data_IF_539817278436
#
_entry.id   IF_539817278436
#
_cell.length_a   1.000
_cell.length_b   1.000
_cell.length_c   1.000
_cell.angle_alpha   90.00
_cell.angle_beta   90.00
_cell.angle_gamma   90.00
#
_symmetry.space_group_name_H-M   'P 1'
#
loop_
_entity.id
_entity.type
_entity.pdbx_description
1 polymer ?
#
# COMPACT_ATOMS: atom_id res chain seq x y z
N UNK A 1 -4.62 -5.22 76.30
CA UNK A 1 -4.09 -6.05 77.38
C UNK A 1 -3.97 -7.28 77.31
N UNK A 2 -3.36 -8.54 77.17
CA UNK A 2 -1.83 -8.34 77.60
C UNK A 2 -0.81 -9.18 77.12
N UNK A 3 0.52 -8.73 76.57
CA UNK A 3 1.87 -9.55 77.29
C UNK A 3 2.07 -11.29 76.58
N UNK A 4 2.82 -11.73 75.83
CA UNK A 4 4.42 -11.15 75.76
C UNK A 4 4.92 -12.46 75.19
N UNK A 5 6.03 -11.96 74.42
CA UNK A 5 7.63 -12.92 74.41
C UNK A 5 8.22 -13.73 75.57
N UNK A 6 9.19 -14.42 75.07
CA UNK A 6 10.30 -14.09 74.40
C UNK A 6 11.04 -15.85 74.59
N UNK A 7 11.99 -15.24 73.53
CA UNK A 7 13.62 -15.83 73.44
C UNK A 7 13.62 -17.11 73.62
N UNK A 8 14.71 -17.66 72.51
CA UNK A 8 16.11 -18.33 72.55
C UNK A 8 16.32 -19.05 72.41
N UNK A 9 17.38 -20.11 72.21
CA UNK A 9 18.33 -20.16 71.37
C UNK A 9 19.13 -20.78 71.12
N UNK A 10 19.49 -21.56 70.04
CA UNK A 10 21.01 -22.32 69.78
C UNK A 10 20.93 -21.99 68.44
N UNK A 11 22.03 -21.45 67.43
CA UNK A 11 22.46 -21.82 66.31
C UNK A 11 23.67 -22.65 66.10
N UNK A 12 23.68 -23.01 64.92
CA UNK A 12 24.83 -23.20 64.13
C UNK A 12 24.83 -24.14 63.07
N UNK A 13 25.49 -23.57 61.31
CA UNK A 13 26.25 -24.11 60.67
C UNK A 13 26.00 -25.22 60.12
N UNK A 14 25.70 -25.40 58.86
CA UNK A 14 26.61 -25.19 57.91
C UNK A 14 25.65 -25.20 56.09
N UNK A 15 25.85 -24.36 55.77
CA UNK A 15 26.12 -24.84 54.23
C UNK A 15 25.01 -23.68 53.04
N UNK A 16 25.48 -22.21 52.97
CA UNK A 16 25.25 -21.62 52.36
C UNK A 16 24.12 -20.82 51.39
N UNK A 17 23.42 -20.44 51.64
CA UNK A 17 22.22 -19.60 50.42
C UNK A 17 23.48 -19.11 49.05
N UNK A 18 23.10 -18.58 48.11
CA UNK A 18 22.18 -17.53 47.66
C UNK A 18 22.06 -17.38 46.19
N UNK A 19 20.68 -17.09 45.78
CA UNK A 19 20.35 -16.66 45.02
C UNK A 19 20.86 -15.30 45.03
N UNK A 20 21.65 -14.44 43.74
CA UNK A 20 21.33 -12.95 43.40
C UNK A 20 22.07 -12.80 42.04
N UNK A 21 21.15 -12.07 41.33
CA UNK A 21 21.38 -11.00 40.55
C UNK A 21 22.33 -10.28 40.83
N UNK A 22 22.90 -9.03 39.75
CA UNK A 22 23.01 -8.10 39.16
C UNK A 22 24.00 -7.58 38.07
N UNK A 23 23.57 -6.96 37.62
CA UNK A 23 24.36 -6.56 36.21
C UNK A 23 25.50 -5.59 36.18
N UNK A 24 26.54 -5.52 35.57
CA UNK A 24 26.87 -4.06 34.87
C UNK A 24 28.12 -3.95 33.80
N UNK A 25 28.50 -4.21 32.73
CA UNK A 25 29.28 -3.03 32.35
C UNK A 25 30.79 -3.68 31.72
N UNK A 26 30.70 -3.55 30.03
CA UNK A 26 31.51 -3.15 29.06
C UNK A 26 33.11 -3.00 29.86
N UNK A 27 33.97 -3.77 29.32
CA UNK A 27 35.31 -3.23 28.33
C UNK A 27 35.22 -3.59 26.94
N UNK A 28 35.98 -2.58 25.99
CA UNK A 28 36.24 -2.96 24.64
C UNK A 28 37.22 -4.54 24.15
N UNK A 29 36.89 -4.48 23.41
CA UNK A 29 37.78 -5.83 22.68
C UNK A 29 37.42 -6.21 21.22
N UNK A 30 38.32 -4.88 20.08
CA UNK A 30 38.47 -5.15 19.00
C UNK A 30 38.83 -6.48 17.81
N UNK A 31 37.89 -6.89 17.43
CA UNK A 31 39.01 -7.83 16.36
C UNK A 31 37.74 -8.91 16.24
N UNK A 32 37.26 -8.28 14.68
CA UNK A 32 37.12 -9.70 13.89
C UNK A 32 36.13 -10.22 13.53
N UNK A 33 34.67 -9.71 13.53
CA UNK A 33 33.40 -10.75 13.15
C UNK A 33 33.44 -11.05 11.80
N UNK A 34 33.94 -12.44 11.02
CA UNK A 34 33.89 -12.35 9.38
C UNK A 34 32.34 -12.45 9.14
N UNK A 35 32.26 -11.47 8.45
CA UNK A 35 30.68 -11.27 7.95
C UNK A 35 29.57 -11.73 8.79
N UNK A 36 28.85 -10.81 9.38
CA UNK A 36 27.45 -11.04 9.76
C UNK A 36 26.97 -9.90 9.01
N UNK A 37 27.35 -9.58 7.46
CA UNK A 37 27.20 -8.92 6.51
C UNK A 37 25.28 -9.56 5.91
N UNK A 38 24.74 -9.89 6.09
CA UNK A 38 23.26 -10.54 5.53
C UNK A 38 22.15 -9.42 6.53
N UNK A 39 22.67 -8.11 6.08
CA UNK A 39 21.21 -7.36 6.50
C UNK A 39 20.81 -7.14 4.98
N UNK A 40 19.53 -7.45 4.72
CA UNK A 40 18.64 -6.64 3.55
C UNK A 40 18.37 -8.27 2.49
N UNK A 41 16.98 -7.57 2.50
CA UNK A 41 16.50 -9.06 1.24
C UNK A 41 15.55 -10.10 1.49
N UNK A 42 15.34 -10.10 2.72
CA UNK A 42 13.84 -11.13 2.88
C UNK A 42 12.91 -10.59 1.69
N UNK A 43 12.42 -11.19 0.72
CA UNK A 43 12.45 -10.60 -0.55
C UNK A 43 10.46 -10.38 0.07
N UNK A 44 10.33 -8.94 -0.16
CA UNK A 44 9.38 -8.42 -0.95
C UNK A 44 9.90 -8.46 -1.88
N UNK A 45 9.45 -9.64 -2.81
CA UNK A 45 9.34 -9.76 -3.90
C UNK A 45 8.45 -8.42 -4.47
N UNK A 46 9.10 -7.00 -4.87
CA UNK A 46 8.15 -5.82 -5.60
C UNK A 46 7.25 -7.16 -6.41
N UNK A 47 5.92 -7.22 -6.38
CA UNK A 47 5.24 -7.66 -7.08
C UNK A 47 5.82 -6.41 -8.39
N UNK A 48 6.03 -6.49 -9.15
CA UNK A 48 7.20 -5.90 -10.21
C UNK A 48 6.28 -4.73 -10.34
N UNK A 49 7.18 -3.31 -10.24
CA UNK A 49 7.01 -2.57 -10.85
C UNK A 49 6.12 -2.61 -12.30
N UNK A 50 4.89 -2.41 -11.92
CA UNK A 50 3.66 -2.74 -12.91
C UNK A 50 3.94 -2.12 -13.83
N UNK A 51 4.60 -1.87 -14.73
CA UNK A 51 4.20 -1.88 -16.16
C UNK A 51 4.55 -0.02 -16.50
N UNK A 52 5.55 0.23 -16.19
CA UNK A 52 6.06 1.58 -16.90
C UNK A 52 5.08 1.67 -18.47
N UNK A 53 5.03 0.74 -19.16
CA UNK A 53 4.53 0.29 -20.34
C UNK A 53 3.30 1.40 -20.52
N UNK A 54 2.47 1.73 -19.50
CA UNK A 54 1.47 3.00 -20.22
C UNK A 54 1.92 4.08 -20.64
N UNK A 55 3.05 3.85 -19.80
CA UNK A 55 2.95 5.83 -19.79
C UNK A 55 4.46 5.74 -21.31
N UNK A 56 4.66 4.74 -22.36
CA UNK A 56 5.29 4.59 -23.33
C UNK A 56 4.80 4.82 -24.51
N UNK A 57 3.19 4.90 -24.68
CA UNK A 57 2.47 4.75 -25.38
C UNK A 57 1.18 5.86 -25.38
N UNK A 58 0.79 6.64 -24.23
CA UNK A 58 0.30 7.50 -24.00
C UNK A 58 1.98 9.00 -24.15
N UNK A 59 1.25 9.94 -24.64
CA UNK A 59 1.87 11.18 -25.29
C UNK A 59 2.08 12.13 -24.23
N UNK A 60 2.61 13.13 -23.93
CA UNK A 60 2.58 14.22 -22.51
C UNK A 60 1.65 14.84 -22.29
N UNK A 61 0.58 15.40 -23.45
CA UNK A 61 -0.53 16.08 -23.34
C UNK A 61 -1.75 15.19 -22.64
N UNK A 62 -1.96 13.89 -23.04
CA UNK A 62 -2.61 12.76 -22.61
C UNK A 62 -2.32 12.46 -21.32
N UNK A 63 -1.18 12.56 -20.74
CA UNK A 63 -0.95 11.76 -19.91
C UNK A 63 -1.48 13.36 -18.69
N UNK A 64 -1.38 14.90 -19.44
CA UNK A 64 -1.54 16.02 -18.47
C UNK A 64 -2.94 15.50 -18.30
N UNK A 65 -3.62 15.90 -19.11
CA UNK A 65 -5.19 15.84 -19.80
C UNK A 65 -6.25 14.78 -18.31
N UNK A 66 -5.29 13.24 -18.56
CA UNK A 66 -6.11 12.41 -17.78
C UNK A 66 -6.00 12.69 -16.31
N UNK A 67 -4.57 13.03 -16.04
CA UNK A 67 -4.24 13.34 -14.58
C UNK A 67 -5.40 14.46 -14.19
N UNK A 68 -5.30 15.71 -14.62
CA UNK A 68 -6.33 16.82 -14.43
C UNK A 68 -8.01 16.30 -14.52
N UNK A 69 -7.81 15.15 -15.25
CA UNK A 69 -9.79 14.77 -15.70
C UNK A 69 -9.71 13.66 -13.74
N UNK A 70 -8.47 13.70 -13.28
CA UNK A 70 -8.85 12.31 -12.43
C UNK A 70 -8.90 13.39 -10.84
N UNK A 71 -7.87 14.14 -11.07
CA UNK A 71 -8.36 14.99 -9.58
C UNK A 71 -9.44 15.52 -9.87
N UNK A 72 -10.14 16.08 -10.88
CA UNK A 72 -11.55 16.23 -10.82
C UNK A 72 -12.46 15.04 -10.48
N UNK A 73 -12.33 13.95 -11.05
CA UNK A 73 -13.33 12.91 -10.59
C UNK A 73 -12.95 12.49 -8.96
N UNK A 74 -11.47 12.33 -8.46
CA UNK A 74 -11.29 12.16 -6.78
C UNK A 74 -11.97 13.26 -6.37
N UNK A 75 -11.97 14.98 -6.28
CA UNK A 75 -12.52 15.80 -5.94
C UNK A 75 -14.09 15.85 -5.74
N UNK A 76 -14.57 15.30 -7.00
CA UNK A 76 -16.39 14.77 -6.97
C UNK A 76 -16.76 13.38 -6.06
N UNK A 77 -15.64 12.71 -5.94
CA UNK A 77 -16.27 11.24 -5.03
C UNK A 77 -15.99 11.76 -3.33
N UNK A 78 -14.80 12.95 -3.13
CA UNK A 78 -13.90 12.91 -1.80
C UNK A 78 -15.58 13.80 -1.25
N UNK A 79 -16.33 15.02 -2.36
CA UNK A 79 -17.42 15.81 -1.66
C UNK A 79 -18.69 14.91 -1.56
N UNK A 80 -18.63 13.72 -2.77
CA UNK A 80 -19.54 12.72 -2.34
C UNK A 80 -19.62 11.24 -1.03
N UNK A 81 -18.30 12.00 -0.86
CA UNK A 81 -17.38 11.00 0.59
C UNK A 81 -17.35 9.26 -0.16
N UNK A 82 -17.51 9.03 -1.61
CA UNK A 82 -17.24 7.62 -1.89
C UNK A 82 -15.17 8.10 -1.78
N UNK A 83 -15.02 7.85 -0.61
CA UNK A 83 -13.47 7.48 -0.42
C UNK A 83 -12.67 6.73 -1.19
N UNK A 84 -13.55 5.51 -1.32
CA UNK A 84 -12.65 4.09 -2.16
C UNK A 84 -12.56 5.09 -3.27
N UNK A 85 -13.34 5.53 -4.41
CA UNK A 85 -13.15 6.08 -5.69
C UNK A 85 -12.69 7.24 -5.64
N UNK A 86 -12.26 8.08 -4.97
CA UNK A 86 -11.33 9.31 -4.52
C UNK A 86 -10.28 8.74 -4.52
N UNK A 87 -9.73 7.75 -3.61
CA UNK A 87 -8.29 7.25 -3.56
C UNK A 87 -7.84 6.56 -4.91
N UNK A 88 -9.00 6.27 -5.63
CA UNK A 88 -8.47 5.31 -6.99
C UNK A 88 -8.05 6.45 -7.36
N UNK A 89 -8.61 7.10 -7.75
CA UNK A 89 -8.98 8.10 -8.79
C UNK A 89 -7.56 9.08 -8.40
N UNK A 90 -7.50 9.12 -7.14
CA UNK A 90 -5.75 10.05 -6.92
C UNK A 90 -4.53 9.31 -7.18
N UNK A 91 -4.49 8.01 -6.41
CA UNK A 91 -3.62 7.11 -7.19
C UNK A 91 -3.09 6.75 -8.56
N UNK A 92 -4.51 6.98 -9.37
CA UNK A 92 -4.47 5.89 -10.69
C UNK A 92 -3.51 7.54 -11.03
N UNK A 93 -3.45 8.85 -10.88
CA UNK A 93 -2.77 9.94 -11.23
C UNK A 93 -1.27 8.86 -11.13
N UNK A 94 -0.83 8.31 -10.09
CA UNK A 94 0.77 8.18 -10.40
C UNK A 94 0.98 7.03 -11.37
N UNK A 95 0.25 6.31 -11.72
CA UNK A 95 -0.09 5.64 -13.35
C UNK A 95 0.91 6.30 -14.45
N UNK A 96 0.54 7.75 -14.52
CA UNK A 96 0.48 8.74 -15.64
C UNK A 96 1.84 9.56 -15.17
N UNK A 97 2.21 9.90 -14.06
CA UNK A 97 2.82 11.02 -13.66
C UNK A 97 3.29 10.37 -12.53
N UNK A 98 4.51 9.41 -11.60
CA UNK A 98 4.71 8.64 -10.73
C UNK A 98 5.26 9.79 -9.58
N UNK A 99 5.48 10.69 -9.56
CA UNK A 99 6.03 12.38 -9.45
C UNK A 99 5.16 12.83 -8.90
N UNK A 100 3.79 12.77 -9.40
CA UNK A 100 2.92 13.95 -9.13
C UNK A 100 2.46 14.53 -7.49
N UNK A 101 2.78 15.80 -6.99
CA UNK A 101 3.05 16.29 -6.36
C UNK A 101 1.70 16.92 -5.75
N UNK A 102 0.44 17.24 -6.51
CA UNK A 102 -0.94 17.71 -6.29
C UNK A 102 -1.40 15.83 -6.05
N UNK A 103 -1.09 15.14 -6.27
CA UNK A 103 -1.78 14.03 -6.13
C UNK A 103 -1.30 13.54 -4.74
N UNK A 104 -0.25 13.39 -4.59
CA UNK A 104 0.01 13.52 -2.76
C UNK A 104 -0.85 14.02 -2.18
N UNK A 105 -0.81 15.62 -2.16
CA UNK A 105 -1.49 16.57 -1.45
C UNK A 105 -3.16 16.15 -1.74
N UNK A 106 -3.51 15.75 -2.44
CA UNK A 106 -5.18 15.49 -2.62
C UNK A 106 -5.42 13.97 -1.77
N UNK A 107 -4.82 12.93 -1.83
CA UNK A 107 -4.38 12.07 -0.70
C UNK A 107 -4.44 12.48 0.72
N UNK A 108 -3.66 13.05 1.08
CA UNK A 108 -3.33 13.56 2.25
C UNK A 108 -4.53 14.63 2.98
N UNK A 109 -5.38 15.74 1.51
CA UNK A 109 -6.53 15.64 2.21
C UNK A 109 -7.68 14.70 2.60
N UNK A 110 -7.54 13.80 1.77
CA UNK A 110 -8.49 12.67 1.86
C UNK A 110 -8.63 11.62 2.77
N UNK A 111 -6.97 11.50 3.79
CA UNK A 111 -6.80 10.92 4.97
C UNK A 111 -7.45 11.76 6.01
N UNK A 112 -7.06 12.88 5.58
CA UNK A 112 -7.92 13.82 6.88
C UNK A 112 -9.40 13.90 7.07
N UNK A 113 -9.79 14.30 5.69
CA UNK A 113 -11.30 13.98 6.03
C UNK A 113 -11.73 12.25 6.65
N UNK A 114 -11.28 11.55 5.95
CA UNK A 114 -12.05 10.20 6.70
C UNK A 114 -11.47 10.34 8.15
N UNK A 115 -10.11 10.48 8.53
CA UNK A 115 -10.29 10.84 10.28
C UNK A 115 -10.73 11.48 10.84
N UNK A 116 -11.66 12.88 9.90
CA UNK A 116 -12.13 13.66 10.88
C UNK A 116 -14.21 12.85 10.62
N UNK A 117 -14.17 11.95 10.11
CA UNK A 117 -15.36 11.27 9.98
C UNK A 117 -15.22 9.95 10.54
N UNK A 118 -14.20 9.43 11.77
CA UNK A 118 -14.02 8.30 12.40
C UNK A 118 -13.83 6.73 11.45
N UNK A 119 -13.59 7.44 9.79
CA UNK A 119 -13.23 6.53 8.74
C UNK A 119 -11.72 6.23 8.94
N UNK A 120 -11.37 4.97 9.03
CA UNK A 120 -9.87 4.11 9.00
C UNK A 120 -9.65 4.14 7.32
N UNK A 121 -8.47 4.08 7.38
CA UNK A 121 -7.58 3.80 5.77
C UNK A 121 -7.71 2.00 5.86
N UNK A 122 -7.82 1.24 6.83
CA UNK A 122 -8.29 -0.30 6.83
C UNK A 122 -9.56 -0.17 6.16
N UNK A 123 -10.77 0.84 6.54
CA UNK A 123 -12.19 0.76 5.62
C UNK A 123 -11.79 0.81 4.18
N UNK A 124 -10.77 1.37 3.58
CA UNK A 124 -10.73 1.63 2.15
C UNK A 124 -10.66 0.26 1.59
N UNK A 125 -9.82 -0.68 1.99
CA UNK A 125 -9.37 -1.64 1.83
C UNK A 125 -10.51 -2.77 1.97
N UNK A 126 -11.49 -2.85 3.10
CA UNK A 126 -12.54 -3.53 3.36
C UNK A 126 -13.59 -3.79 2.41
N UNK A 127 -13.80 -2.32 1.76
CA UNK A 127 -15.43 -2.55 1.25
C UNK A 127 -15.45 -2.87 -0.10
N UNK A 128 -15.95 -4.14 -0.17
CA UNK A 128 -15.34 -5.19 -1.59
C UNK A 128 -16.35 -4.87 -2.72
N UNK A 129 -17.51 -4.21 -2.22
CA UNK A 129 -18.30 -3.86 -3.36
C UNK A 129 -19.73 -3.67 -3.07
N UNK A 130 -19.30 -1.80 -3.22
CA UNK A 130 -20.56 -1.13 -3.18
C UNK A 130 -21.15 -0.72 -4.28
N UNK A 131 -22.71 -0.20 -4.76
CA UNK A 131 -23.07 -0.53 -6.07
C UNK A 131 -22.61 0.16 -6.91
N UNK A 132 -21.72 1.54 -6.44
CA UNK A 132 -21.28 2.59 -7.66
C UNK A 132 -19.91 2.13 -7.65
N UNK A 133 -18.99 0.97 -6.92
CA UNK A 133 -18.49 0.37 -7.20
C UNK A 133 -18.32 -0.46 -8.50
N UNK A 134 -19.31 -1.19 -8.39
CA UNK A 134 -19.78 -2.38 -9.58
C UNK A 134 -20.38 -1.23 -11.00
N UNK A 135 -20.99 -0.20 -10.88
CA UNK A 135 -21.22 0.60 -12.00
C UNK A 135 -19.79 1.29 -12.55
N UNK A 136 -18.52 1.30 -11.83
CA UNK A 136 -17.11 1.97 -12.53
C UNK A 136 -17.11 1.00 -12.99
N UNK A 137 -16.71 -0.35 -12.24
CA UNK A 137 -16.24 -1.39 -12.68
C UNK A 137 -16.47 -2.01 -13.65
N UNK A 138 -17.76 -1.86 -14.43
CA UNK A 138 -18.41 -2.01 -15.65
C UNK A 138 -18.23 -1.06 -16.97
N UNK A 139 -18.16 0.41 -16.14
CA UNK A 139 -17.90 1.68 -17.29
C UNK A 139 -16.08 1.78 -17.60
N UNK A 140 -15.39 1.16 -16.58
CA UNK A 140 -13.93 1.18 -17.13
C UNK A 140 -13.76 -0.05 -18.14
N UNK A 141 -13.75 -1.06 -17.83
CA UNK A 141 -14.35 -2.42 -18.81
C UNK A 141 -15.07 -2.28 -20.48
N UNK A 142 -15.94 -1.69 -20.10
CA UNK A 142 -16.25 -1.25 -21.31
C UNK A 142 -15.54 -0.51 -21.97
N UNK A 143 -14.93 1.02 -21.72
CA UNK A 143 -13.90 1.67 -21.89
C UNK A 143 -13.51 1.14 -22.81
N UNK A 144 -12.26 -0.19 -21.80
CA UNK A 144 -10.92 -0.70 -21.91
C UNK A 144 -11.39 -1.69 -23.31
N UNK A 145 -12.51 -1.87 -23.10
CA UNK A 145 -12.88 -2.75 -24.65
C UNK A 145 -13.23 -2.08 -25.91
N UNK A 146 -13.54 -0.46 -25.97
CA UNK A 146 -13.87 0.07 -26.88
C UNK A 146 -12.27 0.42 -27.11
N UNK A 147 -11.51 0.67 -26.71
CA UNK A 147 -9.81 1.14 -26.50
C UNK A 147 -9.41 0.45 -27.50
N UNK A 148 -9.43 -0.91 -26.95
CA UNK A 148 -8.51 -2.21 -27.38
C UNK A 148 -9.42 -2.62 -29.05
N UNK A 149 -10.91 -2.09 -29.39
CA UNK A 149 -11.21 -2.13 -30.76
C UNK A 149 -10.98 -1.03 -31.65
N UNK A 150 -11.02 -0.22 -30.82
CA UNK A 150 -10.00 1.65 -31.79
C UNK A 150 -8.41 1.07 -31.56
N UNK A 151 -8.19 0.34 -31.35
CA UNK A 151 -6.26 0.13 -31.46
C UNK A 151 -5.46 1.35 -30.47
N UNK A 152 -6.54 1.88 -29.46
CA UNK A 152 -6.04 3.22 -28.50
C UNK A 152 -5.12 2.11 -27.38
N UNK A 153 -3.52 1.09 -27.30
CA UNK A 153 -3.59 0.17 -26.51
C UNK A 153 -3.12 0.86 -25.35
N UNK A 154 -2.22 2.14 -25.02
CA UNK A 154 -1.95 3.02 -24.04
C UNK A 154 -3.30 3.10 -23.24
N UNK A 155 -4.15 3.89 -23.43
CA UNK A 155 -5.40 4.27 -22.87
C UNK A 155 -5.89 3.05 -22.36
N UNK A 156 -6.21 2.20 -23.32
CA UNK A 156 -7.15 0.63 -22.71
C UNK A 156 -6.21 0.26 -21.72
N UNK A 157 -4.70 0.02 -21.90
CA UNK A 157 -4.33 -0.58 -20.08
C UNK A 157 -4.43 0.12 -19.27
N UNK A 158 -4.44 1.87 -19.52
CA UNK A 158 -4.85 3.00 -18.43
C UNK A 158 -6.05 2.59 -17.66
N UNK A 159 -7.15 2.23 -18.58
CA UNK A 159 -8.57 1.85 -18.25
C UNK A 159 -8.36 0.63 -17.08
N UNK A 160 -7.78 -0.29 -17.68
CA UNK A 160 -7.88 -1.66 -16.97
C UNK A 160 -6.83 -1.66 -15.51
N UNK A 161 -6.15 -0.93 -15.62
CA UNK A 161 -5.02 -0.50 -14.53
C UNK A 161 -6.05 0.36 -13.13
N UNK A 162 -6.72 0.98 -13.71
CA UNK A 162 -7.66 1.71 -12.69
C UNK A 162 -9.02 0.77 -12.26
N UNK A 163 -9.45 -0.23 -13.28
CA UNK A 163 -10.10 -1.13 -12.83
C UNK A 163 -9.50 -2.13 -12.11
N UNK A 164 -8.18 -2.78 -12.37
CA UNK A 164 -7.50 -3.77 -11.18
C UNK A 164 -7.25 -2.83 -9.76
N UNK A 165 -7.07 -1.29 -9.87
CA UNK A 165 -7.03 -0.49 -8.34
C UNK A 165 -8.14 -0.89 -7.69
N UNK A 166 -9.36 -0.80 -8.11
CA UNK A 166 -10.76 -1.04 -7.34
C UNK A 166 -10.90 -1.85 -7.00
N UNK A 167 -10.67 -3.40 -8.33
CA UNK A 167 -10.91 -4.67 -8.29
C UNK A 167 -9.68 -5.44 -8.56
N UNK A 168 -8.87 -5.73 -7.53
CA UNK A 168 -7.85 -6.30 -8.29
C UNK A 168 -7.79 -7.98 -8.67
N UNK A 169 -8.76 -8.39 -7.97
CA UNK A 169 -8.70 -10.02 -8.13
C UNK A 169 -10.45 -9.91 -9.61
N UNK A 170 -10.40 -8.61 -10.15
CA UNK A 170 -11.41 -8.79 -11.41
C UNK A 170 -10.35 -9.71 -12.61
N UNK A 171 -10.59 -11.17 -12.87
CA UNK A 171 -10.28 -11.56 -13.61
C UNK A 171 -10.30 -11.75 -15.03
N UNK A 172 -11.51 -10.67 -15.68
CA UNK A 172 -11.36 -10.73 -17.03
C UNK A 172 -10.69 -9.17 -17.38
N UNK A 173 -10.84 -7.75 -16.56
CA UNK A 173 -9.67 -7.29 -16.86
C UNK A 173 -8.47 -7.44 -16.40
N UNK A 174 -7.82 -8.48 -15.65
CA UNK A 174 -6.44 -9.08 -15.23
C UNK A 174 -5.69 -9.90 -17.12
N UNK A 175 -6.79 -10.59 -17.78
CA UNK A 175 -6.44 -11.44 -18.75
C UNK A 175 -6.36 -10.43 -20.34
N UNK A 176 -7.27 -9.26 -20.09
CA UNK A 176 -6.96 -8.78 -20.67
C UNK A 176 -6.47 -7.56 -21.19
N UNK A 177 -5.53 -7.64 -19.45
CA UNK A 177 -4.16 -6.77 -19.23
C UNK A 177 -3.00 -7.06 -19.64
N UNK A 178 -2.97 -8.72 -19.24
CA UNK A 178 -2.23 -9.63 -19.40
C UNK A 178 -1.97 -9.41 -21.30
N UNK A 179 -2.74 -9.82 -21.81
CA UNK A 179 -2.75 -10.07 -23.35
C UNK A 179 -1.77 -8.69 -24.16
N UNK A 180 -2.53 -7.42 -23.73
CA UNK A 180 -2.06 -6.35 -24.38
C UNK A 180 -0.75 -5.90 -24.05
N UNK A 181 -0.15 -6.51 -22.63
CA UNK A 181 1.05 -6.85 -22.26
C UNK A 181 2.18 -7.24 -22.86
N UNK A 182 1.37 -8.37 -23.26
CA UNK A 182 2.35 -9.36 -24.22
C UNK A 182 2.36 -9.18 -25.37
N UNK A 183 1.20 -8.93 -26.04
CA UNK A 183 1.32 -8.43 -27.65
C UNK A 183 2.62 -7.25 -28.08
N UNK A 184 2.80 -6.33 -27.48
CA UNK A 184 4.07 -5.20 -27.62
C UNK A 184 4.95 -6.01 -27.22
N UNK A 185 5.37 -6.94 -26.43
CA UNK A 185 6.47 -7.54 -26.52
C UNK A 185 7.04 -8.25 -27.76
N UNK A 186 6.24 -8.42 -28.73
CA UNK A 186 6.20 -9.50 -29.59
C UNK A 186 6.81 -8.61 -31.10
N UNK A 187 6.23 -7.19 -30.89
CA UNK A 187 6.49 -6.21 -32.02
C UNK A 187 7.71 -5.31 -31.98
N UNK A 188 8.54 -5.33 -30.47
CA UNK A 188 9.69 -4.30 -30.15
C UNK A 188 10.68 -5.19 -30.61
#
# INVERSE_FOLDING_TARGET
MTKANEHLTKESKTGKAQANTWVFLLMFGLALFPAFANRMAWAVSPASASDLKVTEELNQEEKQNMAAQLVQEGDRYLKEKNYNLANASYESIFLLEPNNVQASQRIDQLKKAMAKEGVSETALVTRVYDQEIDERVREYLSQAKQLIAERKFGQARFALQKLLLINPLHQEAGKLYDQLNSESKEKA
#
